data_IF_370853468122
#
_entry.id   IF_370853468122
#
_cell.length_a   1.000
_cell.length_b   1.000
_cell.length_c   1.000
_cell.angle_alpha   90.00
_cell.angle_beta   90.00
_cell.angle_gamma   90.00
#
_symmetry.space_group_name_H-M   'P 1'
#
loop_
_entity.id
_entity.type
_entity.pdbx_description
1 polymer ?
#
# COMPACT_ATOMS: atom_id res chain seq x y z
N UNK A 1 -12.80 21.66 -4.35
CA UNK A 1 -11.41 20.18 -3.39
C UNK A 1 -10.34 20.70 -4.11
N UNK A 2 -9.00 20.79 -3.63
CA UNK A 2 -7.92 21.01 -4.26
C UNK A 2 -6.84 19.70 -4.38
N UNK A 3 -7.87 18.20 -3.51
CA UNK A 3 -7.64 17.39 -3.19
C UNK A 3 -8.18 16.34 -3.55
N UNK A 4 -7.58 15.12 -4.07
CA UNK A 4 -8.29 13.68 -4.08
C UNK A 4 -7.26 12.95 -3.54
N UNK A 5 -7.77 11.76 -2.53
CA UNK A 5 -6.91 10.93 -1.60
C UNK A 5 -7.96 9.74 -2.52
N UNK A 6 -6.98 8.82 -3.48
CA UNK A 6 -7.24 7.70 -4.00
C UNK A 6 -6.98 6.43 -3.28
N UNK A 7 -7.46 5.60 -2.32
CA UNK A 7 -7.04 4.61 -1.43
C UNK A 7 -7.62 3.40 -2.04
N UNK A 8 -8.63 3.16 -2.57
CA UNK A 8 -9.15 2.52 -3.38
C UNK A 8 -8.64 1.32 -4.34
N UNK A 9 -9.15 0.22 -4.49
CA UNK A 9 -8.57 -0.55 -5.60
C UNK A 9 -8.54 -2.20 -4.92
N UNK A 10 -8.47 -3.20 -5.28
CA UNK A 10 -8.19 -4.98 -5.39
C UNK A 10 -6.66 -4.96 -4.41
N UNK A 11 -7.12 -5.25 -3.12
CA UNK A 11 -6.09 -5.16 -2.53
C UNK A 11 -5.56 -6.96 -1.91
N UNK A 12 -5.83 -7.70 -2.85
CA UNK A 12 -5.78 -8.97 -2.92
C UNK A 12 -4.34 -9.61 -3.47
N UNK A 13 -3.28 -9.85 -2.89
CA UNK A 13 -2.17 -10.66 -3.45
C UNK A 13 -2.18 -12.06 -4.12
N UNK A 14 -3.32 -12.44 -3.25
CA UNK A 14 -3.78 -13.96 -3.71
C UNK A 14 -4.70 -14.14 -5.05
N UNK A 15 -5.16 -13.11 -5.66
CA UNK A 15 -6.37 -12.95 -6.86
C UNK A 15 -5.22 -13.02 -7.95
N UNK A 16 -5.62 -14.10 -8.67
CA UNK A 16 -4.87 -13.79 -9.77
C UNK A 16 -5.70 -13.38 -11.29
N UNK A 17 -7.28 -12.99 -11.15
CA UNK A 17 -7.56 -12.73 -12.06
C UNK A 17 -7.34 -11.21 -12.41
N UNK A 18 -6.15 -11.38 -13.45
CA UNK A 18 -5.52 -10.11 -13.78
C UNK A 18 -5.87 -8.82 -14.66
N UNK A 19 -6.83 -9.40 -15.57
CA UNK A 19 -7.79 -8.47 -16.07
C UNK A 19 -8.76 -7.61 -15.72
N UNK A 20 -9.37 -7.84 -14.54
CA UNK A 20 -10.05 -7.99 -12.98
C UNK A 20 -9.23 -6.69 -12.50
N UNK A 21 -8.21 -6.97 -11.71
CA UNK A 21 -7.23 -6.29 -11.67
C UNK A 21 -6.64 -5.03 -12.14
N UNK A 22 -6.15 -5.25 -12.78
CA UNK A 22 -5.59 -4.08 -13.98
C UNK A 22 -6.64 -3.17 -13.93
N UNK A 23 -8.14 -3.63 -14.39
CA UNK A 23 -8.70 -2.74 -14.99
C UNK A 23 -9.65 -1.84 -13.74
N UNK A 24 -9.60 -2.43 -12.67
CA UNK A 24 -10.03 -1.72 -11.51
C UNK A 24 -8.61 -0.95 -10.57
N UNK A 25 -7.62 -1.43 -10.84
CA UNK A 25 -6.72 -0.75 -10.09
C UNK A 25 -5.80 0.74 -11.33
N UNK A 26 -5.15 -0.35 -12.24
CA UNK A 26 -4.48 0.79 -12.96
C UNK A 26 -5.25 1.47 -13.96
N UNK A 27 -6.21 1.31 -14.83
CA UNK A 27 -7.15 1.45 -15.77
C UNK A 27 -7.87 2.71 -14.96
N UNK A 28 -8.19 2.26 -14.01
CA UNK A 28 -9.42 3.18 -12.37
C UNK A 28 -8.31 4.53 -12.35
N UNK A 29 -7.77 4.45 -12.23
CA UNK A 29 -6.38 5.32 -11.33
C UNK A 29 -5.84 6.09 -12.49
N UNK A 30 -5.46 5.59 -13.89
CA UNK A 30 -5.34 6.83 -14.69
C UNK A 30 -6.46 7.19 -15.48
N UNK A 31 -7.64 7.02 -15.90
CA UNK A 31 -8.66 8.03 -15.51
C UNK A 31 -8.96 8.79 -14.50
N UNK A 32 -8.85 8.51 -13.54
CA UNK A 32 -8.86 9.39 -12.25
C UNK A 32 -7.99 10.55 -12.24
N UNK A 33 -6.69 10.15 -12.52
CA UNK A 33 -5.65 11.09 -12.89
C UNK A 33 -6.09 11.91 -13.61
N UNK A 34 -6.01 11.79 -15.13
CA UNK A 34 -6.58 12.16 -16.21
C UNK A 34 -7.52 13.48 -15.46
N UNK A 35 -8.88 13.34 -14.96
CA UNK A 35 -9.94 13.94 -14.34
C UNK A 35 -8.84 15.09 -13.39
N UNK A 36 -8.80 14.80 -12.72
CA UNK A 36 -7.83 15.57 -12.06
C UNK A 36 -6.55 16.51 -12.24
N UNK A 37 -5.65 15.96 -13.12
CA UNK A 37 -5.01 16.66 -13.95
C UNK A 37 -5.99 17.85 -14.93
N UNK A 38 -6.99 17.75 -15.42
CA UNK A 38 -7.75 18.55 -16.41
C UNK A 38 -8.69 19.32 -15.23
N UNK A 39 -8.46 19.28 -14.29
CA UNK A 39 -9.07 19.61 -13.53
C UNK A 39 -8.17 20.87 -12.42
N UNK A 40 -7.19 20.67 -12.52
CA UNK A 40 -6.57 21.08 -11.40
C UNK A 40 -6.23 20.58 -10.20
N UNK A 41 -6.91 19.63 -9.96
CA UNK A 41 -6.83 19.09 -8.92
C UNK A 41 -5.44 17.83 -8.36
N UNK A 42 -5.09 18.32 -7.27
CA UNK A 42 -3.62 16.88 -6.62
C UNK A 42 -4.49 15.92 -6.52
N UNK A 43 -3.45 15.20 -6.20
CA UNK A 43 -3.72 13.61 -6.59
C UNK A 43 -2.87 12.67 -5.41
N UNK A 44 -3.38 12.18 -4.32
CA UNK A 44 -2.77 11.39 -3.10
C UNK A 44 -3.36 10.08 -3.47
N UNK A 45 -2.37 9.24 -4.08
CA UNK A 45 -2.77 7.73 -4.30
C UNK A 45 -1.98 6.66 -3.01
N UNK A 46 -2.68 5.21 -3.28
CA UNK A 46 -2.07 4.19 -2.50
C UNK A 46 -1.52 3.39 -3.97
N UNK A 47 -0.03 3.26 -3.48
CA UNK A 47 0.88 2.61 -3.87
C UNK A 47 1.15 1.40 -2.39
N UNK A 48 2.00 0.79 -3.47
CA UNK A 48 2.65 -1.17 -2.24
C UNK A 48 3.96 -0.94 -2.37
N UNK A 49 4.64 -1.29 -0.95
CA UNK A 49 5.59 -2.24 -0.88
C UNK A 49 5.44 -3.49 -1.85
N UNK A 50 4.47 -4.23 -2.09
CA UNK A 50 4.64 -5.14 -2.92
C UNK A 50 5.23 -5.09 -4.23
N UNK A 51 5.60 -3.71 -4.86
CA UNK A 51 6.27 -3.67 -6.09
C UNK A 51 7.70 -3.77 -5.70
N UNK A 52 8.70 -3.63 -4.75
CA UNK A 52 9.87 -4.33 -4.72
C UNK A 52 9.97 -5.57 -5.44
N UNK A 53 9.06 -6.77 -4.88
CA UNK A 53 9.18 -8.17 -5.21
C UNK A 53 9.88 -8.76 -3.93
N UNK A 54 11.10 -9.34 -4.54
CA UNK A 54 11.60 -10.06 -3.70
C UNK A 54 13.58 -9.46 -3.53
N UNK A 55 13.76 -8.68 -2.80
CA UNK A 55 14.41 -7.61 -2.47
C UNK A 55 15.08 -7.51 -1.01
N UNK A 56 16.33 -6.90 -1.03
CA UNK A 56 16.76 -6.01 0.20
C UNK A 56 16.41 -4.95 0.75
N UNK A 57 16.46 -4.18 -0.73
CA UNK A 57 16.88 -3.07 -0.90
C UNK A 57 15.40 -2.65 -1.35
N UNK A 58 15.04 -1.74 -0.36
CA UNK A 58 13.40 -0.72 -0.21
C UNK A 58 13.27 0.19 -0.46
N UNK A 59 14.38 0.82 -0.90
CA UNK A 59 14.90 2.46 -1.21
C UNK A 59 13.90 2.95 -2.40
N UNK A 60 13.32 3.91 -2.46
CA UNK A 60 12.35 4.51 -3.23
C UNK A 60 12.79 4.34 -5.03
N UNK A 61 14.16 4.27 -4.81
CA UNK A 61 15.57 4.33 -6.07
C UNK A 61 15.97 2.92 -6.65
N UNK A 62 15.67 2.23 -5.74
CA UNK A 62 15.65 0.37 -5.45
C UNK A 62 15.17 -0.09 -7.10
N UNK A 63 15.45 -1.49 -7.66
CA UNK A 63 14.98 -1.54 -8.80
C UNK A 63 13.55 -2.21 -8.32
N UNK A 64 12.60 -2.14 -8.90
CA UNK A 64 11.19 -2.47 -8.36
C UNK A 64 10.88 -4.09 -9.44
N UNK A 65 10.44 -5.11 -8.78
CA UNK A 65 10.12 -6.77 -9.26
C UNK A 65 9.38 -7.18 -8.99
N UNK A 66 7.80 -6.77 -9.08
CA UNK A 66 6.62 -7.21 -8.89
C UNK A 66 6.71 -8.54 -9.45
N UNK A 67 5.66 -9.15 -8.44
CA UNK A 67 5.93 -10.84 -8.56
C UNK A 67 4.37 -11.05 -8.86
N UNK A 68 2.66 -10.05 -8.76
CA UNK A 68 1.51 -10.66 -8.39
C UNK A 68 1.16 -9.49 -9.15
N UNK A 69 0.10 -9.96 -9.97
CA UNK A 69 -0.88 -8.90 -10.73
C UNK A 69 -1.38 -7.70 -9.82
N UNK A 70 -1.49 -7.75 -8.44
CA UNK A 70 -1.92 -6.72 -7.73
C UNK A 70 -0.74 -5.49 -7.69
N UNK A 71 0.79 -6.50 -7.02
CA UNK A 71 1.88 -5.23 -7.58
C UNK A 71 1.91 -4.78 -8.50
N UNK A 72 1.76 -5.66 -10.09
CA UNK A 72 2.01 -5.47 -11.28
C UNK A 72 1.02 -4.12 -11.39
N UNK A 73 -0.38 -4.02 -11.05
CA UNK A 73 -1.09 -3.02 -11.11
C UNK A 73 -0.76 -1.89 -10.70
N UNK A 74 0.19 -1.56 -9.62
CA UNK A 74 0.69 -0.72 -8.89
C UNK A 74 1.74 -0.01 -9.30
N UNK A 75 2.80 -0.84 -9.41
CA UNK A 75 4.08 -0.32 -10.39
C UNK A 75 3.57 0.31 -11.49
N UNK A 76 2.75 -0.22 -12.22
CA UNK A 76 2.75 0.54 -13.92
C UNK A 76 1.85 1.59 -13.61
N UNK A 77 1.25 1.79 -12.36
CA UNK A 77 0.75 3.36 -12.24
C UNK A 77 2.00 4.45 -11.81
N UNK A 78 2.74 3.87 -11.20
CA UNK A 78 3.80 4.25 -10.72
C UNK A 78 5.12 4.94 -11.49
N UNK A 79 4.94 3.67 -12.24
CA UNK A 79 5.98 4.11 -13.54
C UNK A 79 4.92 5.02 -14.82
N UNK A 80 4.24 4.89 -14.94
CA UNK A 80 2.75 5.60 -15.91
C UNK A 80 3.05 6.99 -15.61
N UNK A 81 2.65 7.59 -14.63
CA UNK A 81 1.84 8.89 -14.40
C UNK A 81 2.97 9.57 -14.44
N UNK A 82 4.91 9.70 -13.92
CA UNK A 82 5.37 10.57 -14.33
C UNK A 82 5.81 11.13 -15.83
N UNK A 83 5.53 10.21 -16.44
CA UNK A 83 5.72 10.44 -18.04
C UNK A 83 4.57 11.39 -18.70
N UNK A 84 3.26 11.59 -17.83
CA UNK A 84 2.31 12.18 -18.16
C UNK A 84 2.83 13.87 -18.36
N UNK A 85 3.94 14.09 -17.30
CA UNK A 85 4.04 15.34 -17.30
C UNK A 85 3.27 16.17 -16.79
N UNK A 86 2.39 16.13 -15.30
CA UNK A 86 1.33 16.58 -14.75
C UNK A 86 1.49 18.27 -14.33
N UNK A 87 0.37 18.90 -14.30
CA UNK A 87 0.66 20.14 -14.22
C UNK A 87 0.39 20.28 -12.25
N UNK A 88 -0.43 19.10 -12.10
CA UNK A 88 -0.97 18.89 -10.25
C UNK A 88 0.25 18.32 -9.68
N UNK A 89 0.13 18.09 -8.12
CA UNK A 89 0.96 17.47 -7.57
C UNK A 89 0.48 16.24 -7.77
N UNK A 90 1.44 15.38 -7.79
CA UNK A 90 0.89 13.69 -7.38
C UNK A 90 1.76 13.29 -6.49
N UNK A 91 1.14 12.69 -5.34
CA UNK A 91 1.87 11.97 -4.42
C UNK A 91 1.38 10.48 -4.18
N UNK A 92 2.48 9.63 -4.53
CA UNK A 92 2.16 8.05 -4.21
C UNK A 92 2.90 7.34 -3.26
N UNK A 93 2.12 6.90 -2.37
CA UNK A 93 2.42 6.41 -1.08
C UNK A 93 2.54 4.74 -1.08
N UNK A 94 3.98 4.27 -1.35
CA UNK A 94 4.24 2.49 -0.92
C UNK A 94 4.30 1.90 0.28
N UNK A 95 3.17 1.57 0.82
CA UNK A 95 2.32 0.98 2.04
C UNK A 95 3.28 -0.14 2.24
N UNK A 96 3.69 -0.34 3.44
CA UNK A 96 4.36 -1.80 3.92
C UNK A 96 3.06 -2.45 4.82
N UNK A 97 3.23 -3.38 5.55
CA UNK A 97 2.01 -4.09 6.65
C UNK A 97 1.49 -3.38 7.43
N UNK A 98 0.11 -2.26 7.00
CA UNK A 98 -0.83 -1.55 7.66
C UNK A 98 -1.45 -2.11 8.37
N UNK A 99 -1.91 -2.29 10.02
CA UNK A 99 -2.64 -2.50 10.67
C UNK A 99 -3.51 -1.56 11.81
N UNK A 100 -4.43 -1.70 11.95
CA UNK A 100 -5.17 -1.21 13.08
C UNK A 100 -6.72 -1.15 12.62
N UNK A 101 -7.21 -0.41 13.52
CA UNK A 101 -8.90 0.04 13.63
C UNK A 101 -9.38 -0.28 12.51
N UNK A 102 -10.59 -0.82 12.70
CA UNK A 102 -11.44 -1.54 11.45
C UNK A 102 -10.81 -2.57 10.45
N UNK A 103 -9.57 -3.15 10.90
CA UNK A 103 -9.24 -4.32 9.77
C UNK A 103 -9.96 -5.41 9.60
N UNK A 104 -10.70 -5.82 11.08
CA UNK A 104 -11.78 -6.87 10.76
C UNK A 104 -12.84 -7.10 9.79
N UNK A 105 -13.01 -5.53 9.28
CA UNK A 105 -14.33 -5.50 8.24
C UNK A 105 -13.72 -6.01 6.96
N UNK A 106 -12.34 -6.33 7.11
CA UNK A 106 -11.69 -7.26 5.97
C UNK A 106 -11.85 -8.36 5.97
N UNK A 107 -13.00 -9.35 6.70
CA UNK A 107 -13.35 -10.45 7.01
C UNK A 107 -11.63 -11.48 6.70
N UNK A 108 -11.64 -12.61 5.25
CA UNK A 108 -10.87 -13.35 5.54
C UNK A 108 -9.81 -12.98 4.81
N UNK A 109 -9.58 -11.60 4.36
CA UNK A 109 -8.29 -10.92 3.74
C UNK A 109 -7.87 -9.94 4.82
N UNK A 110 -8.06 -10.16 5.69
CA UNK A 110 -7.24 -9.80 6.60
C UNK A 110 -6.01 -9.84 7.08
N UNK A 111 -5.25 -8.98 7.73
CA UNK A 111 -3.40 -9.50 7.53
C UNK A 111 -3.18 -10.66 9.24
N UNK A 112 -2.41 -10.76 9.19
CA UNK A 112 -1.60 -11.68 10.56
C UNK A 112 -2.33 -11.09 11.88
N UNK A 113 -1.88 -9.92 11.83
CA UNK A 113 -2.06 -9.39 13.20
C UNK A 113 -3.58 -9.09 13.86
N UNK A 114 -4.25 -8.81 12.66
CA UNK A 114 -5.82 -9.39 12.84
C UNK A 114 -6.12 -10.73 13.29
N UNK A 115 -6.18 -11.75 12.45
CA UNK A 115 -6.04 -13.05 12.17
C UNK A 115 -5.84 -13.65 13.92
N UNK A 116 -4.97 -13.13 14.36
CA UNK A 116 -3.91 -14.15 15.65
C UNK A 116 -4.82 -13.13 16.77
N UNK A 117 -5.31 -11.92 16.47
CA UNK A 117 -6.05 -11.14 17.61
C UNK A 117 -7.27 -12.27 17.72
N UNK A 118 -7.78 -12.77 17.06
CA UNK A 118 -9.42 -12.79 16.37
C UNK A 118 -9.08 -14.85 17.15
N UNK A 119 -7.95 -15.38 16.72
CA UNK A 119 -7.57 -16.63 17.27
C UNK A 119 -7.87 -16.35 18.85
N UNK A 120 -6.54 -15.15 19.18
CA UNK A 120 -6.10 -15.48 20.48
C UNK A 120 -7.78 -15.45 21.50
N UNK A 121 -8.61 -14.88 21.25
CA UNK A 121 -9.99 -14.32 21.74
C UNK A 121 -10.76 -15.36 21.71
N UNK A 122 -10.84 -15.82 20.69
CA UNK A 122 -11.66 -17.66 20.40
C UNK A 122 -11.22 -18.29 21.13
N UNK A 123 -9.75 -19.06 21.23
CA UNK A 123 -8.81 -20.23 21.74
C UNK A 123 -8.00 -20.16 22.40
N UNK A 124 -8.18 -18.76 23.36
CA UNK A 124 -7.24 -18.47 24.07
C UNK A 124 -5.43 -19.31 23.86
N UNK A 125 -5.30 -18.98 22.66
CA UNK A 125 -3.61 -19.04 22.30
C UNK A 125 -3.78 -18.57 20.54
N UNK A 126 -2.64 -18.78 19.70
CA UNK A 126 -1.99 -17.79 19.21
C UNK A 126 -0.90 -19.33 18.52
N UNK A 127 -1.39 -18.99 16.85
CA UNK A 127 -1.09 -20.58 16.05
C UNK A 127 -0.22 -19.92 15.03
N UNK A 128 1.28 -19.45 15.10
CA UNK A 128 1.98 -19.48 14.29
C UNK A 128 2.89 -20.34 13.36
N UNK A 129 3.67 -20.42 12.35
CA UNK A 129 3.93 -20.71 11.14
C UNK A 129 5.58 -21.28 12.00
N UNK A 130 6.10 -22.08 11.80
CA UNK A 130 7.77 -22.72 12.17
C UNK A 130 8.51 -21.80 11.55
N UNK A 131 8.49 -20.89 10.67
CA UNK A 131 9.20 -20.30 9.67
C UNK A 131 9.15 -19.03 10.16
N UNK A 132 8.03 -18.38 11.55
CA UNK A 132 7.38 -17.02 11.26
C UNK A 132 8.14 -15.87 12.26
N UNK A 133 9.81 -16.76 12.79
CA UNK A 133 10.43 -16.25 13.52
C UNK A 133 11.81 -15.27 12.11
N UNK A 134 12.06 -16.27 10.88
CA UNK A 134 13.18 -15.57 9.46
C UNK A 134 11.91 -14.78 8.71
N UNK A 135 10.58 -14.73 8.72
CA UNK A 135 9.91 -13.86 8.39
C UNK A 135 9.22 -12.41 8.54
N UNK A 136 9.97 -11.43 8.28
CA UNK A 136 10.38 -10.08 8.67
C UNK A 136 9.30 -9.47 7.92
N UNK A 137 8.33 -8.31 8.72
CA UNK A 137 8.12 -7.31 7.91
C UNK A 137 8.22 -6.21 8.74
N UNK A 138 7.97 -4.79 7.66
CA UNK A 138 7.83 -3.70 8.22
C UNK A 138 5.74 -3.50 8.51
N UNK A 139 5.80 -3.01 9.91
CA UNK A 139 3.93 -2.79 10.61
C UNK A 139 3.70 -1.69 11.22
N UNK A 140 2.83 -0.66 10.34
CA UNK A 140 3.13 0.71 10.16
C UNK A 140 1.53 0.69 10.75
N UNK A 141 1.33 1.57 11.59
CA UNK A 141 0.13 1.74 12.21
C UNK A 141 -1.01 2.47 11.43
N UNK A 142 -2.49 2.06 11.08
CA UNK A 142 -3.03 3.31 10.34
C UNK A 142 -3.25 4.67 10.89
N UNK A 143 -2.99 4.89 11.87
CA UNK A 143 -3.63 6.11 12.59
C UNK A 143 -1.87 6.94 12.18
N UNK A 144 -1.20 6.82 12.00
CA UNK A 144 0.40 7.26 11.75
C UNK A 144 -0.02 7.22 10.12
N UNK A 145 -0.28 6.34 9.33
CA UNK A 145 -0.61 6.91 7.78
C UNK A 145 -1.71 7.75 7.38
N UNK A 146 -2.64 8.07 8.31
CA UNK A 146 -3.96 8.67 8.26
C UNK A 146 -2.90 10.33 8.64
N UNK A 147 -2.01 10.32 9.46
CA UNK A 147 -1.31 11.50 9.86
C UNK A 147 -0.67 12.00 8.80
N UNK A 148 0.31 10.90 8.10
CA UNK A 148 1.30 11.51 6.92
C UNK A 148 0.40 11.93 6.37
N UNK A 149 -0.80 11.36 5.39
CA UNK A 149 -1.67 12.00 4.82
C UNK A 149 -1.76 13.36 4.42
N UNK A 150 -2.38 13.59 5.92
CA UNK A 150 -2.37 15.06 6.50
C UNK A 150 -1.07 16.05 6.40
N UNK A 151 -0.01 15.43 7.11
CA UNK A 151 0.69 16.39 6.85
C UNK A 151 1.92 16.81 5.47
N UNK A 152 1.42 15.64 4.32
CA UNK A 152 1.90 15.34 3.22
C UNK A 152 0.50 17.39 2.29
N UNK A 153 -0.07 17.13 2.77
CA UNK A 153 -1.30 17.70 2.58
C UNK A 153 -1.01 19.21 2.73
N UNK A 154 -0.09 19.76 3.63
CA UNK A 154 -0.14 20.52 4.36
C UNK A 154 1.58 21.29 3.72
N UNK A 155 2.25 20.58 4.41
CA UNK A 155 3.93 20.84 4.48
C UNK A 155 4.68 20.45 2.79
N UNK A 156 4.48 19.45 2.20
CA UNK A 156 5.22 18.70 1.08
C UNK A 156 4.18 19.20 -0.27
N UNK A 157 5.42 20.13 -1.16
CA UNK A 157 5.13 21.28 -2.48
C UNK A 157 5.84 20.27 -3.11
N UNK A 158 5.23 19.15 -3.50
CA UNK A 158 5.74 18.10 -5.05
C UNK A 158 5.04 16.99 -5.20
N UNK A 159 5.70 16.70 -6.03
CA UNK A 159 5.25 15.14 -6.74
C UNK A 159 5.90 14.14 -6.60
N UNK A 160 6.04 12.91 -5.92
CA UNK A 160 6.91 11.93 -6.38
C UNK A 160 6.40 10.53 -5.39
N UNK A 161 6.95 9.78 -5.17
CA UNK A 161 6.75 8.87 -4.72
C UNK A 161 7.24 7.83 -3.03
N UNK A 162 6.70 7.58 -2.10
CA UNK A 162 7.28 7.83 -0.81
C UNK A 162 7.07 6.29 -0.27
N UNK A 163 7.90 6.14 0.60
CA UNK A 163 7.76 4.35 1.07
C UNK A 163 7.09 5.30 3.00
N UNK A 164 6.09 3.99 3.29
CA UNK A 164 5.18 4.11 4.38
C UNK A 164 5.44 3.30 5.03
N UNK A 165 6.33 3.28 6.50
CA UNK A 165 6.48 2.36 6.80
C UNK A 165 7.29 2.39 8.46
N UNK A 166 7.22 1.93 9.20
CA UNK A 166 7.42 2.41 10.76
C UNK A 166 9.51 2.84 10.70
N UNK A 167 9.74 1.95 9.44
CA UNK A 167 11.55 1.64 9.81
C UNK A 167 11.91 0.71 10.12
N UNK A 168 11.17 0.01 10.85
CA UNK A 168 11.41 -1.51 11.69
C UNK A 168 11.02 -2.46 11.35
N UNK A 169 11.15 -3.58 10.81
CA UNK A 169 11.31 -5.49 10.59
C UNK A 169 11.54 -5.73 12.01
N UNK A 170 10.05 -6.25 11.99
CA UNK A 170 9.49 -7.16 13.06
C UNK A 170 9.35 -8.90 12.53
N UNK A 171 10.33 -9.72 13.33
CA UNK A 171 9.36 -11.25 12.45
C UNK A 171 8.35 -11.04 13.12
N UNK A 172 7.30 -12.52 12.54
CA UNK A 172 5.87 -12.90 12.47
C UNK A 172 5.53 -13.30 13.93
N UNK A 173 6.74 -14.00 14.50
CA UNK A 173 6.93 -14.16 16.16
C UNK A 173 6.93 -13.14 17.36
N UNK A 174 7.91 -11.91 16.36
CA UNK A 174 7.97 -11.14 17.88
C UNK A 174 6.18 -10.45 17.86
N UNK A 175 5.88 -10.29 16.60
CA UNK A 175 4.37 -9.52 17.09
C UNK A 175 3.30 -10.69 17.41
N UNK A 176 3.33 -11.84 16.89
CA UNK A 176 2.79 -13.08 17.91
C UNK A 176 2.69 -12.83 19.51
#
# INVERSE_FOLDING_TARGET
YNWVIHLGGIADMTNTDTERILKQNLDFSQRLFTECNLHGVHLQYASSSSVYGDTKDFSEHAACLPQTPYAWSKYLFDRWWPTQHPEIMVQGFRYFNVYGKYMHLRGKRTNAIQKWRDQARKEGKISVWETAEHIKRDWTWVGDVCRLHIDFLKTVKGSGIWNVGSGLAHSFLDIA
#
